data_IF_438598957973
#
_entry.id   IF_438598957973
#
_cell.length_a   1.000
_cell.length_b   1.000
_cell.length_c   1.000
_cell.angle_alpha   90.00
_cell.angle_beta   90.00
_cell.angle_gamma   90.00
#
_symmetry.space_group_name_H-M   'P 1'
#
loop_
_entity.id
_entity.type
_entity.pdbx_description
1 polymer ?
#
# COMPACT_ATOMS: atom_id res chain seq x y z
N UNK A 1 -7.15 -29.25 -17.06
CA UNK A 1 -6.28 -28.42 -16.20
C UNK A 1 -6.47 -26.87 -15.67
N UNK A 2 -7.24 -26.62 -14.64
CA UNK A 2 -7.93 -26.22 -14.04
C UNK A 2 -6.25 -24.64 -14.14
N UNK A 3 -6.41 -23.98 -14.93
CA UNK A 3 -5.44 -22.56 -15.42
C UNK A 3 -5.84 -21.87 -14.10
N UNK A 4 -4.65 -21.35 -13.15
CA UNK A 4 -4.39 -20.25 -12.11
C UNK A 4 -4.19 -19.21 -12.59
N UNK A 5 -5.26 -18.07 -12.81
CA UNK A 5 -4.46 -16.74 -13.80
C UNK A 5 -3.53 -16.14 -12.70
N UNK A 6 -3.02 -15.16 -13.46
CA UNK A 6 -2.02 -14.44 -12.56
C UNK A 6 -3.20 -13.04 -12.22
N UNK A 7 -3.08 -12.19 -11.12
CA UNK A 7 -3.86 -11.77 -10.39
C UNK A 7 -3.19 -10.27 -10.48
N UNK A 8 -3.46 -8.77 -10.85
CA UNK A 8 -2.79 -8.19 -10.63
C UNK A 8 -4.13 -6.67 -10.05
N UNK A 9 -3.55 -6.99 -8.40
CA UNK A 9 -4.80 -5.68 -8.25
C UNK A 9 -3.94 -4.01 -7.92
N UNK A 10 -4.90 -3.39 -8.87
CA UNK A 10 -4.12 -1.81 -9.25
C UNK A 10 -5.25 -0.64 -8.09
N UNK A 11 -4.61 -0.50 -7.27
CA UNK A 11 -5.31 0.39 -6.58
C UNK A 11 -4.26 2.03 -6.93
N UNK A 12 -6.22 3.06 -7.23
CA UNK A 12 -5.16 4.45 -7.53
C UNK A 12 -6.16 5.42 -6.37
N UNK A 13 -5.03 5.79 -5.04
CA UNK A 13 -5.42 6.71 -4.18
C UNK A 13 -6.01 7.77 -4.46
N UNK A 14 -7.05 7.85 -3.84
CA UNK A 14 -7.63 9.95 -4.08
C UNK A 14 -8.59 9.53 -5.58
N UNK A 15 -8.34 8.26 -6.09
CA UNK A 15 -9.26 8.74 -7.71
C UNK A 15 -10.95 9.31 -7.75
N UNK A 16 -10.96 9.97 -8.25
CA UNK A 16 -12.46 10.28 -7.97
C UNK A 16 -12.98 9.33 -9.53
N UNK A 17 -14.71 9.01 -10.04
CA UNK A 17 -14.85 8.87 -10.75
C UNK A 17 -15.18 9.63 -11.78
N UNK A 18 -15.44 10.95 -11.49
CA UNK A 18 -15.66 11.98 -12.44
C UNK A 18 -14.61 12.44 -12.96
N UNK A 19 -13.19 12.10 -13.05
CA UNK A 19 -12.07 11.93 -13.49
C UNK A 19 -11.51 10.72 -14.59
N UNK A 20 -12.36 10.12 -14.71
CA UNK A 20 -11.83 8.74 -15.68
C UNK A 20 -12.91 8.75 -16.97
N UNK A 21 -12.08 8.81 -17.60
CA UNK A 21 -13.08 9.29 -19.29
C UNK A 21 -14.11 8.42 -19.56
N UNK A 22 -13.52 7.25 -19.33
CA UNK A 22 -14.50 5.72 -19.52
C UNK A 22 -15.82 5.61 -18.65
N UNK A 23 -15.67 6.78 -17.23
CA UNK A 23 -17.52 7.09 -16.58
C UNK A 23 -17.69 8.48 -17.07
N UNK A 24 -17.39 9.14 -18.03
CA UNK A 24 -17.97 10.30 -18.59
C UNK A 24 -17.32 11.76 -18.52
N UNK A 25 -16.00 11.72 -17.98
CA UNK A 25 -15.25 12.85 -18.22
C UNK A 25 -15.12 13.52 -19.42
N UNK A 26 -15.75 14.60 -19.59
CA UNK A 26 -15.35 15.73 -20.95
C UNK A 26 -13.91 15.30 -21.22
N UNK A 27 -12.86 15.24 -20.33
CA UNK A 27 -11.46 15.45 -21.32
C UNK A 27 -11.15 13.70 -20.82
N UNK A 28 -10.02 14.08 -21.92
CA UNK A 28 -9.79 12.50 -22.14
C UNK A 28 -8.32 12.51 -21.41
N UNK A 29 -8.54 11.66 -19.70
CA UNK A 29 -7.63 11.82 -18.87
C UNK A 29 -7.05 10.62 -18.68
N UNK A 30 -7.49 9.15 -18.91
CA UNK A 30 -7.34 8.31 -18.60
C UNK A 30 -7.25 7.26 -20.32
N UNK A 31 -6.70 7.36 -20.99
CA UNK A 31 -6.45 6.80 -22.40
C UNK A 31 -6.25 4.86 -22.14
N UNK A 32 -5.43 4.61 -20.80
CA UNK A 32 -4.90 3.31 -20.72
C UNK A 32 -5.78 2.23 -20.04
N UNK A 33 -6.62 3.09 -19.15
CA UNK A 33 -7.92 2.61 -17.86
C UNK A 33 -8.66 2.97 -18.92
N UNK A 34 -8.75 3.41 -20.35
CA UNK A 34 -10.30 2.97 -21.27
C UNK A 34 -10.37 1.98 -21.76
N UNK A 35 -9.01 2.05 -22.52
CA UNK A 35 -8.70 1.03 -23.45
C UNK A 35 -8.61 -0.45 -22.16
N UNK A 36 -8.23 -0.29 -21.28
CA UNK A 36 -8.75 -1.76 -20.41
C UNK A 36 -10.05 -1.94 -20.14
N UNK A 37 -10.85 -0.76 -19.85
CA UNK A 37 -12.11 -0.81 -19.39
C UNK A 37 -13.22 -1.29 -21.33
N UNK A 38 -12.81 -1.21 -21.96
CA UNK A 38 -13.56 -1.75 -23.22
C UNK A 38 -13.16 -3.57 -23.15
N UNK A 39 -12.64 -4.05 -23.00
CA UNK A 39 -12.19 -5.51 -22.62
C UNK A 39 -12.49 -5.96 -21.03
N UNK A 40 -13.35 -5.40 -20.24
CA UNK A 40 -13.30 -5.16 -18.77
C UNK A 40 -14.60 -5.16 -18.44
N UNK A 41 -15.27 -5.74 -17.45
CA UNK A 41 -16.41 -5.59 -16.52
C UNK A 41 -16.41 -4.37 -15.78
N UNK A 42 -17.02 -3.37 -16.60
CA UNK A 42 -17.00 -1.99 -15.68
C UNK A 42 -18.50 -1.87 -14.93
N UNK A 43 -18.00 -1.54 -13.38
CA UNK A 43 -19.22 -1.06 -12.25
C UNK A 43 -19.65 0.36 -12.22
N UNK A 44 -20.36 0.44 -12.79
CA UNK A 44 -21.06 2.02 -12.67
C UNK A 44 -21.36 2.27 -11.26
N UNK A 45 -21.33 0.99 -10.21
CA UNK A 45 -21.66 1.76 -8.97
C UNK A 45 -20.61 0.76 -7.57
N UNK A 46 -19.22 0.88 -7.64
CA UNK A 46 -18.58 0.53 -6.74
C UNK A 46 -18.59 1.53 -5.78
N UNK A 47 -18.74 1.66 -4.72
CA UNK A 47 -18.45 2.27 -3.06
C UNK A 47 -17.93 1.83 -2.26
N UNK A 48 -16.76 2.97 -1.91
CA UNK A 48 -15.76 2.96 -0.88
C UNK A 48 -16.65 1.90 0.07
N UNK A 49 -15.86 1.14 1.14
CA UNK A 49 -16.31 0.88 2.24
C UNK A 49 -16.22 1.79 2.92
N UNK A 50 -15.30 2.93 3.37
CA UNK A 50 -14.91 3.80 4.00
C UNK A 50 -14.40 4.86 3.21
N UNK A 51 -14.19 5.98 3.76
CA UNK A 51 -13.77 7.53 3.32
C UNK A 51 -12.69 7.90 3.47
N UNK A 52 -11.38 6.93 3.85
CA UNK A 52 -10.34 7.28 3.84
C UNK A 52 -9.17 6.03 4.34
N UNK A 53 -7.81 5.71 3.91
CA UNK A 53 -7.04 4.30 3.68
C UNK A 53 -7.22 3.39 4.29
N UNK A 54 -7.15 3.70 5.46
CA UNK A 54 -7.01 2.58 6.70
C UNK A 54 -7.85 1.82 6.77
N UNK A 55 -9.16 2.21 6.83
CA UNK A 55 -10.61 1.46 7.05
C UNK A 55 -11.20 0.65 5.25
N UNK A 56 -10.47 2.03 4.56
CA UNK A 56 -10.92 1.35 3.15
C UNK A 56 -10.08 -0.05 2.72
N UNK A 57 -9.00 0.25 2.71
CA UNK A 57 -7.61 -0.76 2.47
C UNK A 57 -8.21 -1.89 3.34
N UNK A 58 -8.45 -2.37 4.61
CA UNK A 58 -8.72 -3.11 5.39
C UNK A 58 -10.06 -4.05 5.08
N UNK A 59 -10.89 -3.43 4.84
CA UNK A 59 -12.35 -3.57 4.22
C UNK A 59 -12.07 -4.55 2.81
N UNK A 60 -11.04 -3.95 1.94
CA UNK A 60 -10.46 -4.13 0.47
C UNK A 60 -10.14 -5.57 0.56
N UNK A 61 -8.97 -5.86 1.24
CA UNK A 61 -8.10 -7.22 1.88
C UNK A 61 -9.01 -7.65 2.51
N UNK A 62 -10.02 -7.97 3.25
CA UNK A 62 -10.76 -8.74 4.51
C UNK A 62 -11.83 -9.37 3.52
N UNK A 63 -12.69 -8.33 3.11
CA UNK A 63 -13.89 -8.17 2.41
C UNK A 63 -14.68 -8.37 3.25
N UNK A 64 -14.76 -7.40 4.45
CA UNK A 64 -15.56 -7.28 5.60
C UNK A 64 -15.97 -5.74 5.65
N UNK A 65 -16.70 -5.33 6.66
CA UNK A 65 -16.61 -4.18 6.02
C UNK A 65 -16.07 -3.38 7.26
N UNK A 66 -15.75 -1.94 7.89
CA UNK A 66 -15.33 -1.71 8.85
C UNK A 66 -15.67 -1.39 10.69
N UNK A 67 -16.95 -1.71 10.50
CA UNK A 67 -17.57 -2.28 11.44
C UNK A 67 -17.73 -3.66 12.22
N UNK A 68 -17.06 -4.55 11.53
CA UNK A 68 -16.30 -5.89 11.60
C UNK A 68 -14.93 -6.21 12.28
N UNK A 69 -14.58 -5.60 11.03
CA UNK A 69 -12.57 -5.54 11.38
C UNK A 69 -12.36 -4.52 12.57
N UNK A 70 -13.18 -3.33 12.91
CA UNK A 70 -12.13 -1.90 13.79
C UNK A 70 -11.28 -1.27 13.62
N UNK A 71 -10.90 -1.68 12.53
CA UNK A 71 -9.56 -0.97 12.14
C UNK A 71 -9.84 0.76 11.22
N UNK A 72 -10.45 1.29 12.16
CA UNK A 72 -10.84 2.39 11.79
C UNK A 72 -10.06 3.69 12.34
N UNK A 73 -8.66 3.88 13.11
CA UNK A 73 -8.19 4.52 13.55
C UNK A 73 -6.66 4.67 12.52
N UNK A 74 -6.09 5.46 12.80
CA UNK A 74 -4.58 5.32 12.24
C UNK A 74 -3.72 4.12 13.05
N UNK A 75 -3.41 4.03 14.12
CA UNK A 75 -2.44 3.34 14.88
C UNK A 75 -3.20 2.10 15.26
N UNK A 76 -4.98 1.29 14.75
CA UNK A 76 -5.62 0.21 14.69
C UNK A 76 -4.91 -1.33 13.90
N UNK A 77 -4.31 -1.77 14.42
CA UNK A 77 -3.56 -3.47 13.17
C UNK A 77 -5.19 -3.98 13.31
N UNK A 78 -5.21 -4.43 12.32
CA UNK A 78 -6.13 -5.13 11.80
C UNK A 78 -6.28 -6.77 12.15
N UNK A 79 -6.99 -7.22 12.81
CA UNK A 79 -7.46 -8.26 13.45
C UNK A 79 -6.72 -9.30 12.76
N UNK A 80 -5.89 -10.81 13.59
CA UNK A 80 -5.08 -11.56 12.24
C UNK A 80 -6.14 -12.29 12.86
N UNK A 81 -7.62 -12.73 13.14
CA UNK A 81 -8.77 -13.63 13.07
C UNK A 81 -8.87 -13.64 11.45
N UNK A 82 -9.04 -12.24 10.82
CA UNK A 82 -9.19 -11.78 9.65
C UNK A 82 -8.74 -12.27 8.61
N UNK A 83 -8.28 -13.30 7.98
CA UNK A 83 -7.44 -13.13 7.39
C UNK A 83 -7.28 -12.13 5.91
N UNK A 84 -6.36 -11.79 5.28
CA UNK A 84 -6.26 -11.02 4.20
C UNK A 84 -6.65 -11.24 2.52
N UNK A 85 -6.67 -10.87 1.70
CA UNK A 85 -6.72 -11.38 0.20
C UNK A 85 -5.79 -12.35 0.05
N UNK A 86 -4.38 -11.35 0.42
CA UNK A 86 -2.41 -12.23 0.22
C UNK A 86 -2.50 -13.21 0.65
N UNK A 87 -2.82 -12.98 2.28
CA UNK A 87 -2.97 -14.77 2.72
C UNK A 87 -3.62 -15.75 2.47
N UNK A 88 -5.16 -15.47 1.97
CA UNK A 88 -5.93 -16.35 0.98
C UNK A 88 -5.00 -16.44 -0.03
N UNK A 89 -4.22 -16.09 -0.93
CA UNK A 89 -3.90 -16.06 -2.52
C UNK A 89 -2.67 -16.95 -2.31
N UNK A 90 -1.66 -16.37 -0.98
CA UNK A 90 -0.57 -17.32 -0.18
C UNK A 90 -1.21 -18.64 -0.42
N UNK A 91 -1.92 -18.82 0.54
CA UNK A 91 -2.44 -20.23 0.64
C UNK A 91 -2.62 -21.21 -0.39
N UNK A 92 -3.34 -20.70 -1.60
CA UNK A 92 -3.59 -20.93 -2.77
C UNK A 92 -2.64 -21.40 -3.71
N UNK A 93 -1.15 -20.47 -3.10
CA UNK A 93 -0.11 -21.06 -3.40
C UNK A 93 -0.06 -20.07 -4.76
N UNK A 94 -0.68 -18.84 -4.56
CA UNK A 94 0.09 -17.95 -5.37
C UNK A 94 1.56 -17.00 -4.72
N UNK A 95 2.28 -16.28 -5.35
CA UNK A 95 3.57 -15.62 -5.23
C UNK A 95 2.86 -14.29 -4.80
N UNK A 96 3.00 -13.46 -3.50
CA UNK A 96 1.99 -12.35 -3.12
C UNK A 96 3.39 -10.94 -3.36
N UNK A 97 3.15 -10.32 -4.26
CA UNK A 97 3.81 -9.24 -3.56
C UNK A 97 3.01 -7.82 -4.20
N UNK A 98 3.65 -6.60 -3.33
CA UNK A 98 2.87 -5.57 -3.57
C UNK A 98 3.89 -4.39 -3.87
N UNK A 99 3.48 -3.29 -4.80
CA UNK A 99 3.99 -2.09 -4.85
C UNK A 99 3.71 -1.01 -4.17
N UNK A 100 3.92 -0.16 -2.78
CA UNK A 100 2.68 0.47 -2.74
C UNK A 100 3.87 2.01 -2.18
N UNK A 101 3.07 3.41 -2.38
CA UNK A 101 3.65 4.18 -2.37
C UNK A 101 3.05 5.21 -1.72
N UNK A 102 1.81 4.54 -0.77
CA UNK A 102 1.16 5.04 0.26
C UNK A 102 1.67 4.40 1.90
N UNK A 103 2.19 5.80 2.57
CA UNK A 103 2.99 5.36 3.98
C UNK A 103 1.96 4.42 5.45
N UNK A 104 0.53 5.19 4.91
CA UNK A 104 -0.67 4.19 5.98
C UNK A 104 -0.81 3.38 5.26
N UNK A 105 -0.41 2.31 4.38
CA UNK A 105 -0.69 0.65 3.75
C UNK A 105 0.62 0.48 3.85
N UNK A 106 2.18 1.16 3.41
CA UNK A 106 3.36 -0.17 3.77
C UNK A 106 4.21 0.65 5.12
N UNK A 107 3.86 1.56 5.16
CA UNK A 107 5.26 1.80 6.26
C UNK A 107 4.19 1.48 8.16
N UNK A 108 3.15 1.95 7.90
CA UNK A 108 2.29 1.97 9.23
C UNK A 108 2.28 0.77 9.36
N UNK A 109 2.86 -0.11 10.83
CA UNK A 109 2.56 -1.26 11.28
C UNK A 109 1.10 -1.92 12.01
N UNK A 110 -0.09 -1.82 10.75
CA UNK A 110 -1.57 -1.78 11.17
C UNK A 110 -2.11 -3.16 10.43
N UNK A 111 -1.21 -3.74 9.90
CA UNK A 111 -1.48 -5.54 9.49
C UNK A 111 -1.92 -5.70 8.16
N UNK A 112 -2.11 -4.34 7.15
CA UNK A 112 -2.26 -4.55 6.11
C UNK A 112 -1.36 -4.98 5.25
N UNK A 113 -0.19 -5.38 5.56
CA UNK A 113 1.21 -6.31 4.82
C UNK A 113 1.06 -7.80 5.03
N UNK A 114 0.42 -8.28 5.87
CA UNK A 114 -0.24 -9.50 5.56
C UNK A 114 -0.54 -10.13 4.85
N UNK A 115 0.26 -11.26 4.36
CA UNK A 115 0.18 -12.23 3.40
C UNK A 115 1.09 -12.09 2.32
N UNK A 116 1.79 -10.53 2.16
CA UNK A 116 2.46 -10.37 0.76
C UNK A 116 3.98 -10.71 1.14
N UNK A 117 4.43 -11.95 0.25
CA UNK A 117 5.58 -12.26 0.62
C UNK A 117 7.00 -11.35 0.25
N UNK A 118 6.63 -10.67 -1.18
CA UNK A 118 7.14 -9.42 -1.18
C UNK A 118 6.23 -7.79 -1.22
N UNK A 119 7.35 -6.78 -0.43
CA UNK A 119 6.48 -5.45 -0.35
C UNK A 119 7.38 -4.73 -0.12
N UNK A 120 7.46 -3.67 -1.43
CA UNK A 120 7.95 -2.60 -1.52
C UNK A 120 7.35 -1.17 -1.11
N UNK A 121 7.73 -0.76 -0.67
CA UNK A 121 8.12 0.89 -0.47
C UNK A 121 8.14 1.99 -1.54
N UNK A 122 8.03 3.20 -1.99
CA UNK A 122 8.80 4.15 -2.28
C UNK A 122 9.05 5.62 -1.35
N UNK A 123 7.98 5.40 -0.17
CA UNK A 123 7.67 6.36 0.65
C UNK A 123 8.40 5.98 2.46
N UNK A 124 9.87 6.51 2.38
CA UNK A 124 10.15 6.25 3.55
C UNK A 124 11.95 6.56 3.03
N UNK A 125 12.42 6.65 4.19
CA UNK A 125 14.15 7.44 4.18
C UNK A 125 14.96 6.23 3.36
N UNK A 126 14.44 5.39 3.33
CA UNK A 126 14.97 3.68 3.07
C UNK A 126 14.17 3.78 1.47
N UNK A 127 14.40 3.62 0.32
CA UNK A 127 13.90 2.89 -0.57
C UNK A 127 13.98 1.58 -0.72
N UNK A 128 13.37 0.81 -0.08
CA UNK A 128 13.37 -0.90 -0.23
C UNK A 128 13.19 -1.13 -1.72
N UNK A 129 14.15 -1.80 -2.40
CA UNK A 129 13.84 -2.67 -3.81
C UNK A 129 13.16 -3.90 -3.28
N UNK A 130 11.83 -4.77 -3.98
CA UNK A 130 11.58 -5.95 -3.69
C UNK A 130 12.62 -6.65 -3.99
N UNK A 131 12.68 -8.00 -3.10
CA UNK A 131 13.31 -9.12 -3.75
C UNK A 131 12.80 -9.34 -4.84
N UNK A 132 13.52 -9.28 -6.03
CA UNK A 132 13.32 -9.74 -7.30
C UNK A 132 13.05 -11.08 -7.31
N UNK A 133 11.71 -11.44 -7.23
CA UNK A 133 11.47 -13.05 -7.25
C UNK A 133 11.97 -13.78 -9.13
N UNK A 134 13.05 -14.36 -8.12
CA UNK A 134 14.17 -14.19 -9.50
C UNK A 134 15.07 -14.99 -8.43
N UNK A 135 15.16 -16.37 -8.95
CA UNK A 135 16.06 -17.52 -8.53
C UNK A 135 17.63 -17.27 -8.29
N UNK A 136 18.19 -16.47 -7.18
CA UNK A 136 19.40 -16.61 -6.88
C UNK A 136 20.12 -16.99 -5.09
N UNK A 137 20.67 -17.62 -5.65
CA UNK A 137 20.87 -18.68 -3.68
C UNK A 137 22.31 -18.02 -3.21
N UNK A 138 22.57 -16.98 -3.04
CA UNK A 138 23.82 -16.83 -2.68
C UNK A 138 23.66 -16.45 -1.07
N UNK A 139 24.54 -16.83 -0.20
CA UNK A 139 24.07 -16.49 1.02
C UNK A 139 24.17 -15.08 1.70
N UNK A 140 24.80 -13.86 0.76
CA UNK A 140 25.21 -12.75 1.22
C UNK A 140 23.41 -12.31 0.90
N UNK A 141 22.73 -12.39 -0.10
CA UNK A 141 21.38 -11.88 -0.35
C UNK A 141 20.48 -12.31 0.91
N UNK A 142 20.79 -13.66 1.56
CA UNK A 142 20.06 -14.36 2.47
C UNK A 142 20.13 -13.14 4.13
N UNK A 143 21.78 -13.15 4.22
CA UNK A 143 22.33 -12.61 5.27
C UNK A 143 21.36 -10.58 4.85
N UNK A 144 21.83 -10.22 3.94
CA UNK A 144 21.41 -8.70 3.18
C UNK A 144 20.03 -8.92 3.70
N UNK A 145 18.64 -9.79 3.42
CA UNK A 145 17.70 -9.78 3.98
C UNK A 145 17.24 -10.04 5.43
N UNK A 146 18.04 -10.91 6.07
CA UNK A 146 17.69 -10.90 7.81
C UNK A 146 18.16 -9.60 8.09
N UNK A 147 19.19 -8.67 7.84
CA UNK A 147 19.90 -7.49 7.84
C UNK A 147 18.72 -6.31 7.70
N UNK A 148 18.54 -5.96 6.20
CA UNK A 148 17.21 -5.21 6.07
C UNK A 148 16.02 -5.62 6.91
N UNK A 149 15.25 -6.63 7.06
CA UNK A 149 14.54 -7.12 7.99
C UNK A 149 14.77 -6.50 9.45
N UNK A 150 15.75 -7.08 9.99
CA UNK A 150 16.02 -6.13 11.47
C UNK A 150 15.87 -5.15 11.46
N UNK A 151 17.09 -4.18 10.15
CA UNK A 151 17.03 -2.91 10.19
C UNK A 151 15.86 -2.03 9.96
N UNK A 152 14.44 -2.59 9.04
CA UNK A 152 13.43 -2.16 8.96
C UNK A 152 12.09 -2.38 9.93
N UNK A 153 12.36 -3.43 11.24
CA UNK A 153 11.88 -3.64 12.24
C UNK A 153 12.08 -2.76 13.27
N UNK A 154 13.20 -2.11 13.32
CA UNK A 154 13.47 -1.30 14.36
C UNK A 154 13.15 0.24 13.60
N UNK A 155 13.28 0.51 12.27
CA UNK A 155 13.26 1.99 11.82
C UNK A 155 11.45 1.74 11.85
N UNK A 156 10.68 1.13 11.33
CA UNK A 156 9.45 1.03 11.88
C UNK A 156 8.84 1.37 12.81
N UNK A 157 9.92 1.05 14.16
CA UNK A 157 9.22 1.16 15.57
C UNK A 157 9.24 2.51 15.66
N UNK A 158 10.59 3.28 15.09
CA UNK A 158 10.68 4.88 15.18
C UNK A 158 9.47 5.18 14.72
N UNK A 159 9.37 5.19 13.58
CA UNK A 159 7.90 5.45 12.81
C UNK A 159 6.56 5.55 13.40
N UNK A 160 6.65 4.40 13.80
CA UNK A 160 5.31 3.88 15.11
C UNK A 160 5.79 5.50 16.81
N UNK A 161 6.26 5.36 16.82
CA UNK A 161 6.37 5.97 17.97
C UNK A 161 5.96 7.88 17.63
N UNK A 162 7.02 7.91 16.60
CA UNK A 162 6.44 9.56 15.84
C UNK A 162 4.95 9.61 15.54
N UNK A 163 4.51 8.38 14.91
CA UNK A 163 3.29 8.71 14.44
C UNK A 163 1.94 8.62 15.38
N UNK A 164 2.69 7.92 17.05
CA UNK A 164 1.87 8.44 18.20
C UNK A 164 2.06 9.01 19.16
N UNK A 165 2.49 10.28 18.61
CA UNK A 165 3.06 11.24 19.37
C UNK A 165 2.48 12.20 18.77
N UNK A 166 1.34 12.98 19.46
CA UNK A 166 0.87 14.92 19.11
C UNK A 166 2.12 15.43 19.39
N UNK A 167 3.20 15.54 20.25
CA UNK A 167 4.25 16.80 19.77
C UNK A 167 4.93 16.46 18.47
N UNK A 168 5.27 15.36 18.28
CA UNK A 168 6.48 14.76 17.60
C UNK A 168 5.56 15.38 16.00
N UNK A 169 3.72 15.11 15.80
CA UNK A 169 3.66 15.43 15.03
C UNK A 169 3.55 17.00 14.97
N UNK A 170 3.51 17.69 15.68
CA UNK A 170 3.17 19.17 16.13
C UNK A 170 4.42 19.85 15.54
N UNK A 171 5.93 19.22 16.00
CA UNK A 171 6.88 19.87 15.44
C UNK A 171 7.29 19.37 13.92
N UNK A 172 6.98 18.20 13.75
CA UNK A 172 6.82 17.66 12.29
C UNK A 172 6.73 19.01 11.52
N UNK A 173 5.10 20.14 12.00
CA UNK A 173 4.53 20.56 11.08
C UNK A 173 5.14 21.81 11.35
N UNK A 174 6.35 22.11 11.96
CA UNK A 174 6.92 23.54 12.33
C UNK A 174 7.16 24.10 11.21
N UNK A 175 7.55 25.50 11.02
CA UNK A 175 7.74 26.12 9.66
C UNK A 175 9.87 25.30 9.34
N UNK A 176 10.16 25.28 10.68
CA UNK A 176 11.92 24.65 10.88
C UNK A 176 11.99 23.38 9.90
N UNK A 177 11.11 22.61 10.16
CA UNK A 177 10.87 20.92 9.49
C UNK A 177 10.57 20.66 8.17
N UNK A 178 9.11 21.85 8.20
CA UNK A 178 8.86 21.91 6.47
C UNK A 178 9.94 21.58 5.78
N UNK A 179 10.71 22.55 6.00
CA UNK A 179 11.66 22.27 4.30
C UNK A 179 12.50 21.11 4.13
N UNK A 180 13.08 20.61 5.43
CA UNK A 180 13.59 19.78 5.43
C UNK A 180 12.90 18.24 4.81
N UNK A 181 11.56 18.41 5.36
CA UNK A 181 10.67 17.24 4.75
C UNK A 181 10.09 17.33 3.52
N UNK A 182 10.03 18.48 2.91
CA UNK A 182 9.84 18.76 1.25
C UNK A 182 11.31 18.75 0.61
N UNK A 183 12.52 18.94 0.98
CA UNK A 183 13.55 18.45 0.46
C UNK A 183 14.06 16.84 0.23
N UNK A 184 13.71 16.35 1.86
CA UNK A 184 14.38 15.05 2.35
C UNK A 184 13.87 13.77 1.80
N UNK A 185 12.43 14.03 1.62
CA UNK A 185 10.87 13.31 2.05
C UNK A 185 10.31 13.42 0.13
N UNK A 186 10.77 12.54 -0.92
CA UNK A 186 10.18 12.80 -1.40
C UNK A 186 9.13 11.72 -1.86
N UNK A 187 7.90 12.41 -0.99
CA UNK A 187 6.54 11.81 -0.66
C UNK A 187 5.44 11.58 -2.01
N UNK A 188 5.95 12.41 -3.20
CA UNK A 188 5.54 12.45 -4.49
C UNK A 188 6.89 12.15 -5.72
N UNK A 189 6.80 11.26 -6.23
CA UNK A 189 7.82 11.02 -7.31
C UNK A 189 8.05 12.47 -8.14
N UNK A 190 9.13 12.37 -8.54
CA UNK A 190 9.79 13.81 -9.16
C UNK A 190 8.73 14.39 -10.51
N UNK A 191 7.43 14.65 -10.46
CA UNK A 191 7.25 15.10 -11.63
C UNK A 191 7.85 16.51 -11.87
N UNK A 192 8.72 16.30 -12.96
CA UNK A 192 9.11 17.63 -13.20
C UNK A 192 8.73 19.14 -13.32
N UNK A 193 8.92 19.61 -12.75
CA UNK A 193 8.20 21.20 -12.95
C UNK A 193 7.82 21.65 -14.21
#
# INVERSE_FOLDING_TARGET
MTSRPDIVLLVLDTQRLDRLSCYGCAAETSPYIDELATDSTLFQCAVAPAQWTIPSHASMFTGVYPSTHNTIQSFFVLPTALPTLAERLHDGGYFTAAFCNNPLVGVVNNGLRRGFLSFLNYSGLLTSRPNQAGVNRNLYDRYRQVFKGFLADTISSMQDVFARSDSLLNLSFSPMMVPLWQTALSFKGNTGK
#
